data_IF_150971181089
#
_entry.id   IF_150971181089
#
_cell.length_a   1.000
_cell.length_b   1.000
_cell.length_c   1.000
_cell.angle_alpha   90.00
_cell.angle_beta   90.00
_cell.angle_gamma   90.00
#
_symmetry.space_group_name_H-M   'P 1'
#
loop_
_entity.id
_entity.type
_entity.pdbx_description
1 polymer ?
#
# COMPACT_ATOMS: atom_id res chain seq x y z
N UNK A 1 -43.61 27.05 5.51
CA UNK A 1 -44.20 25.65 6.25
C UNK A 1 -42.39 25.62 5.54
N UNK A 2 -41.24 25.12 6.39
CA UNK A 2 -39.73 24.94 6.20
C UNK A 2 -40.51 22.68 6.01
N UNK A 3 -40.53 22.67 5.48
CA UNK A 3 -40.04 21.08 5.06
C UNK A 3 -38.77 19.99 5.80
N UNK A 4 -38.75 20.22 7.19
CA UNK A 4 -38.05 18.96 7.88
C UNK A 4 -37.91 18.04 7.30
N UNK A 5 -36.71 17.84 6.26
CA UNK A 5 -35.96 16.49 5.83
C UNK A 5 -35.66 16.21 7.03
N UNK A 6 -36.45 15.10 7.41
CA UNK A 6 -35.53 13.96 8.24
C UNK A 6 -34.68 13.02 7.73
N UNK A 7 -33.29 13.67 7.78
CA UNK A 7 -32.04 13.06 7.27
C UNK A 7 -31.92 12.13 8.16
N UNK A 8 -32.54 10.82 7.63
CA UNK A 8 -31.95 9.14 7.94
C UNK A 8 -30.84 9.03 8.18
N UNK A 9 -29.87 8.89 9.19
CA UNK A 9 -28.25 8.70 9.07
C UNK A 9 -28.48 7.13 9.38
N UNK A 10 -28.43 6.44 7.92
CA UNK A 10 -28.42 4.53 8.34
C UNK A 10 -27.00 4.49 8.92
N UNK A 11 -26.84 3.35 9.99
CA UNK A 11 -25.68 2.54 10.08
C UNK A 11 -25.31 1.94 9.84
N UNK A 12 -24.40 1.36 9.12
CA UNK A 12 -23.72 0.14 8.51
C UNK A 12 -23.20 -0.68 9.32
N UNK A 13 -23.08 -1.63 9.97
CA UNK A 13 -21.91 -2.63 10.86
C UNK A 13 -21.49 -3.06 10.12
N UNK A 14 -20.09 -3.01 9.80
CA UNK A 14 -18.96 -3.63 9.13
C UNK A 14 -17.98 -4.64 9.74
N UNK A 15 -16.76 -5.29 9.38
CA UNK A 15 -15.99 -6.34 10.24
C UNK A 15 -15.09 -6.34 9.87
N UNK A 16 -13.57 -6.28 10.28
CA UNK A 16 -12.40 -6.25 9.64
C UNK A 16 -11.75 -7.05 9.98
N UNK A 17 -11.10 -8.06 9.75
CA UNK A 17 -9.89 -9.05 10.33
C UNK A 17 -8.60 -8.31 9.85
N UNK A 18 -7.82 -8.25 10.67
CA UNK A 18 -6.69 -7.59 10.58
C UNK A 18 -4.96 -8.52 10.92
N UNK A 19 -4.61 -8.17 9.97
CA UNK A 19 -3.38 -9.47 9.95
C UNK A 19 -2.34 -9.24 10.81
N UNK A 20 -2.42 -8.74 12.02
CA UNK A 20 -1.09 -8.41 13.27
C UNK A 20 -1.44 -8.23 14.56
N UNK A 21 -0.67 -9.27 14.90
CA UNK A 21 -0.41 -9.57 16.14
C UNK A 21 0.44 -9.08 17.09
N UNK A 22 -0.80 -8.27 18.25
CA UNK A 22 -0.49 -7.39 19.05
C UNK A 22 -0.76 -6.04 18.46
N UNK A 23 -1.88 -5.24 18.82
CA UNK A 23 -2.05 -4.05 18.78
C UNK A 23 -3.35 -3.66 19.78
N UNK A 24 -3.39 -2.67 20.39
CA UNK A 24 -4.69 -2.55 21.55
C UNK A 24 -5.85 -1.66 20.54
N UNK A 25 -7.33 -2.22 20.81
CA UNK A 25 -7.78 -1.67 20.78
C UNK A 25 -8.26 -0.32 20.00
N UNK A 26 -7.06 0.69 20.79
CA UNK A 26 -7.25 2.09 20.44
C UNK A 26 -5.89 2.67 19.38
N UNK A 27 -5.55 1.39 18.65
CA UNK A 27 -4.68 2.12 17.40
C UNK A 27 -5.11 1.76 16.04
N UNK A 28 -6.22 0.93 16.10
CA UNK A 28 -6.97 1.34 14.93
C UNK A 28 -7.62 2.54 14.04
N UNK A 29 -6.81 3.02 12.93
CA UNK A 29 -7.45 4.07 12.49
C UNK A 29 -8.45 3.25 11.25
N UNK A 30 -9.89 4.21 11.23
CA UNK A 30 -10.38 3.19 10.02
C UNK A 30 -10.41 4.41 9.61
N UNK A 31 -10.50 4.30 8.22
CA UNK A 31 -10.72 4.98 6.82
C UNK A 31 -11.64 6.00 6.57
N UNK A 32 -12.61 5.74 7.03
CA UNK A 32 -13.88 6.34 7.14
C UNK A 32 -14.25 7.34 8.19
N UNK A 33 -14.08 8.36 7.91
CA UNK A 33 -14.47 9.73 8.87
C UNK A 33 -15.98 9.49 9.51
N UNK A 34 -15.88 9.39 10.66
CA UNK A 34 -16.95 9.52 11.68
C UNK A 34 -17.09 7.67 11.92
N UNK A 35 -16.48 7.17 11.22
CA UNK A 35 -16.76 5.31 11.97
C UNK A 35 -16.01 5.50 13.05
N UNK A 36 -16.86 4.51 14.24
CA UNK A 36 -17.05 4.24 15.54
C UNK A 36 -16.41 2.30 15.79
N UNK A 37 -15.41 2.37 16.06
CA UNK A 37 -15.35 0.86 16.57
C UNK A 37 -15.90 0.69 17.63
N UNK A 38 -16.88 -0.32 17.71
CA UNK A 38 -18.16 -0.76 18.61
C UNK A 38 -17.14 -2.13 19.29
N UNK A 39 -16.17 -2.93 18.41
CA UNK A 39 -15.73 -4.20 19.37
C UNK A 39 -14.39 -4.68 18.58
N UNK A 40 -13.44 -4.97 19.37
CA UNK A 40 -12.69 -5.91 18.39
C UNK A 40 -12.69 -7.41 19.59
N UNK A 41 -12.87 -8.22 18.39
CA UNK A 41 -12.58 -9.55 18.89
C UNK A 41 -11.16 -10.11 18.43
N UNK A 42 -11.15 -11.39 19.08
CA UNK A 42 -9.68 -12.25 18.46
C UNK A 42 -10.23 -13.92 18.32
N UNK A 43 -9.44 -14.17 17.03
CA UNK A 43 -10.32 -15.18 16.54
C UNK A 43 -9.13 -16.61 17.38
N UNK A 44 -9.23 -17.86 16.98
CA UNK A 44 -8.45 -18.71 17.27
C UNK A 44 -7.00 -18.90 17.28
N UNK A 45 -6.75 -17.74 16.29
CA UNK A 45 -5.23 -17.61 16.23
C UNK A 45 -4.40 -16.58 16.63
N UNK A 46 -5.13 -15.99 17.47
CA UNK A 46 -5.16 -14.44 17.97
C UNK A 46 -5.03 -12.81 16.86
N UNK A 47 -5.68 -13.37 15.86
CA UNK A 47 -5.87 -12.37 15.34
C UNK A 47 -6.76 -11.32 14.99
N UNK A 48 -6.97 -10.09 15.27
CA UNK A 48 -8.04 -8.91 15.72
C UNK A 48 -9.10 -8.74 14.69
N UNK A 49 -10.05 -9.07 14.77
CA UNK A 49 -11.39 -8.37 13.99
C UNK A 49 -12.15 -7.45 14.63
N UNK A 50 -12.15 -6.42 13.93
CA UNK A 50 -12.27 -4.91 14.17
C UNK A 50 -14.14 -5.08 13.68
N UNK A 51 -15.01 -4.92 14.97
CA UNK A 51 -16.09 -4.78 14.02
C UNK A 51 -16.22 -2.91 14.48
N UNK A 52 -17.46 -2.45 13.70
CA UNK A 52 -17.46 -0.89 13.61
C UNK A 52 -18.62 -0.52 12.75
N UNK A 53 -18.91 0.57 12.87
CA UNK A 53 -20.12 1.42 12.51
C UNK A 53 -19.82 2.37 11.43
N UNK A 54 -20.20 2.52 10.10
CA UNK A 54 -19.98 3.86 9.65
C UNK A 54 -20.95 4.42 9.21
N UNK A 55 -21.00 6.06 9.34
CA UNK A 55 -22.46 6.76 8.41
C UNK A 55 -22.37 6.41 7.02
N UNK A 56 -24.06 5.89 6.78
CA UNK A 56 -23.96 5.30 5.51
C UNK A 56 -23.45 6.50 4.37
N UNK A 57 -23.88 7.74 4.30
CA UNK A 57 -23.23 8.86 3.18
C UNK A 57 -21.75 9.02 2.74
N UNK A 58 -21.33 8.26 4.11
CA UNK A 58 -19.25 7.90 3.74
C UNK A 58 -19.29 6.93 2.85
N UNK A 59 -20.08 5.64 3.26
CA UNK A 59 -20.15 4.32 2.21
C UNK A 59 -20.75 4.84 0.41
N UNK A 60 -21.83 6.26 0.42
CA UNK A 60 -22.12 5.95 -1.06
C UNK A 60 -21.20 7.06 -1.37
N UNK A 61 -20.44 8.13 -1.01
CA UNK A 61 -19.33 9.13 -1.38
C UNK A 61 -18.22 7.96 -1.50
N UNK A 62 -17.58 7.17 -1.28
CA UNK A 62 -16.81 6.28 -1.56
C UNK A 62 -17.11 4.98 -3.18
N UNK A 63 -18.38 5.21 -3.27
CA UNK A 63 -18.60 4.21 -4.21
C UNK A 63 -18.62 5.14 -5.36
N UNK A 64 -19.39 6.66 -5.26
CA UNK A 64 -20.03 7.58 -6.09
C UNK A 64 -19.04 8.68 -6.54
N UNK A 65 -17.55 8.40 -5.96
CA UNK A 65 -16.50 9.20 -6.58
C UNK A 65 -16.39 9.19 -7.84
N UNK A 66 -17.27 9.94 -9.17
CA UNK A 66 -16.84 10.44 -10.41
C UNK A 66 -15.85 11.88 -9.95
N UNK A 67 -14.57 11.62 -10.53
CA UNK A 67 -13.43 12.02 -11.06
C UNK A 67 -13.81 13.67 -10.83
N UNK A 68 -13.15 14.48 -9.61
CA UNK A 68 -12.47 15.58 -9.63
C UNK A 68 -11.40 15.32 -9.67
N UNK A 69 -10.91 15.67 -10.95
CA UNK A 69 -9.30 15.41 -11.07
C UNK A 69 -8.78 15.05 -10.37
N UNK A 70 -8.28 13.03 -10.14
CA UNK A 70 -7.95 12.65 -9.41
C UNK A 70 -6.07 13.26 -9.65
N UNK A 71 -5.38 13.65 -8.17
CA UNK A 71 -4.03 13.99 -7.98
C UNK A 71 -3.28 12.95 -8.51
N UNK A 72 -2.93 12.88 -9.64
CA UNK A 72 -1.62 11.96 -10.04
C UNK A 72 -0.14 12.54 -10.25
N UNK A 73 0.65 11.92 -9.57
CA UNK A 73 1.74 12.49 -9.57
C UNK A 73 2.68 11.91 -10.86
N UNK A 74 2.83 12.85 -12.03
CA UNK A 74 3.74 12.25 -13.30
C UNK A 74 4.61 11.44 -13.00
N UNK A 75 4.63 10.58 -14.09
CA UNK A 75 6.27 9.87 -13.91
C UNK A 75 7.03 10.62 -14.08
N UNK A 76 8.47 10.07 -13.79
CA UNK A 76 9.69 10.74 -13.56
C UNK A 76 10.26 10.52 -15.26
N UNK A 77 10.66 11.50 -15.60
CA UNK A 77 11.18 12.18 -16.82
C UNK A 77 12.73 11.45 -16.92
N UNK A 78 13.29 11.54 -15.96
CA UNK A 78 14.79 11.02 -16.31
C UNK A 78 15.04 10.16 -14.73
N UNK A 79 16.01 9.10 -14.54
CA UNK A 79 16.27 8.51 -13.27
C UNK A 79 16.68 9.02 -12.14
N UNK A 80 15.96 8.40 -10.85
CA UNK A 80 16.05 9.80 -9.60
C UNK A 80 17.16 9.42 -9.18
N UNK A 81 17.79 10.56 -8.28
CA UNK A 81 19.23 9.73 -7.75
C UNK A 81 19.09 8.94 -6.14
N UNK A 82 19.88 7.76 -6.81
CA UNK A 82 19.91 6.79 -5.56
C UNK A 82 19.79 7.18 -3.64
N UNK A 83 19.52 6.46 -2.92
CA UNK A 83 19.96 6.89 -1.75
C UNK A 83 18.38 8.46 -1.10
N UNK A 84 17.75 8.85 -2.24
CA UNK A 84 17.09 9.98 -2.32
C UNK A 84 15.37 9.27 -1.69
N UNK A 85 14.48 10.38 -0.77
CA UNK A 85 13.33 9.86 -0.48
C UNK A 85 12.47 10.72 -1.43
N UNK A 86 11.59 9.64 -2.47
CA UNK A 86 10.94 10.21 -3.63
C UNK A 86 8.89 10.30 -2.97
N UNK A 87 8.74 10.03 -1.64
CA UNK A 87 7.35 9.81 -1.25
C UNK A 87 7.69 10.45 0.07
N UNK A 88 6.69 11.43 0.13
CA UNK A 88 6.33 12.46 1.32
C UNK A 88 5.84 11.39 2.32
N UNK A 89 6.46 10.83 3.21
CA UNK A 89 6.08 9.77 3.94
C UNK A 89 5.58 10.72 5.64
N UNK A 90 6.70 11.22 6.01
CA UNK A 90 6.23 12.22 7.03
C UNK A 90 5.70 13.62 7.11
N UNK A 91 4.71 13.75 7.94
CA UNK A 91 4.43 15.14 8.36
C UNK A 91 5.13 16.50 8.65
N UNK A 92 4.97 17.47 8.24
CA UNK A 92 5.79 19.06 8.61
C UNK A 92 5.89 18.64 10.01
N UNK A 93 7.35 18.69 10.78
CA UNK A 93 7.00 19.42 12.19
C UNK A 93 8.56 18.50 12.86
N UNK A 94 8.83 19.05 14.02
CA UNK A 94 9.90 18.75 14.33
C UNK A 94 9.72 17.69 15.81
N UNK A 95 10.19 16.54 16.15
CA UNK A 95 10.52 16.21 16.83
C UNK A 95 9.18 14.45 16.76
N UNK A 96 9.26 14.51 15.68
CA UNK A 96 8.04 12.97 15.59
C UNK A 96 8.32 11.87 15.74
N UNK A 97 7.52 11.72 16.73
CA UNK A 97 6.90 10.12 16.81
C UNK A 97 6.71 9.19 16.01
N UNK A 98 8.24 8.35 15.47
CA UNK A 98 8.09 7.68 14.33
C UNK A 98 7.46 6.08 14.88
N UNK A 99 6.91 5.90 15.97
CA UNK A 99 5.95 5.42 16.43
C UNK A 99 4.41 5.00 16.26
N UNK A 100 4.41 6.60 15.79
CA UNK A 100 2.85 6.58 15.68
C UNK A 100 2.43 6.67 14.47
N UNK A 101 1.47 6.27 13.72
CA UNK A 101 0.72 6.68 12.89
C UNK A 101 0.08 8.34 12.50
N UNK A 102 0.18 8.63 13.64
CA UNK A 102 -0.26 10.26 13.79
C UNK A 102 0.96 11.00 12.34
N UNK A 103 2.52 10.83 12.89
CA UNK A 103 3.86 11.51 12.64
C UNK A 103 3.91 11.52 10.85
N UNK A 104 3.07 10.50 10.26
CA UNK A 104 2.53 9.96 9.09
C UNK A 104 1.83 10.30 8.29
N UNK A 105 2.05 11.28 6.45
CA UNK A 105 1.17 11.56 5.77
C UNK A 105 0.02 10.55 5.50
N UNK A 106 -1.03 10.73 5.53
CA UNK A 106 -2.46 10.07 5.47
C UNK A 106 -2.11 8.64 4.57
N UNK A 107 -1.56 8.79 3.27
CA UNK A 107 -1.29 7.37 2.40
C UNK A 107 -0.56 6.59 3.63
N UNK A 108 0.79 7.09 3.99
CA UNK A 108 1.27 6.07 5.01
C UNK A 108 0.57 5.96 6.87
N UNK A 109 -0.60 6.51 7.08
CA UNK A 109 -0.84 6.44 7.64
C UNK A 109 -1.61 4.80 9.02
N UNK A 110 -1.76 4.05 7.68
CA UNK A 110 -2.34 2.39 7.73
C UNK A 110 -1.54 1.92 7.75
N UNK A 111 -1.20 0.56 7.93
CA UNK A 111 -0.88 -0.71 8.14
C UNK A 111 0.50 -0.78 9.09
N UNK A 112 0.98 -1.51 9.28
CA UNK A 112 2.78 -1.89 9.79
C UNK A 112 3.34 -1.58 9.28
N UNK A 113 3.62 -0.02 10.21
CA UNK A 113 4.66 0.94 9.89
C UNK A 113 6.25 0.51 9.51
N UNK A 114 6.78 0.59 8.42
CA UNK A 114 8.27 -0.01 8.29
C UNK A 114 8.39 -1.56 7.24
N UNK A 115 7.33 -1.99 7.27
CA UNK A 115 6.51 -3.39 6.34
C UNK A 115 6.99 -3.16 5.07
N UNK A 116 7.35 -3.44 3.91
CA UNK A 116 6.89 -3.45 2.84
C UNK A 116 5.25 -3.06 2.36
N UNK A 117 4.58 -3.81 3.10
CA UNK A 117 2.97 -3.60 2.48
C UNK A 117 2.52 -2.17 2.72
N UNK A 118 3.64 -1.63 3.84
CA UNK A 118 2.75 -0.09 4.30
C UNK A 118 3.39 0.51 3.65
N UNK A 119 4.78 0.22 2.53
CA UNK A 119 5.19 1.60 2.25
C UNK A 119 4.35 1.56 0.81
N UNK A 120 4.17 0.35 0.16
CA UNK A 120 3.94 0.00 -1.15
C UNK A 120 2.74 0.41 -1.30
N UNK A 121 1.79 0.03 -0.33
CA UNK A 121 0.23 0.94 -0.09
C UNK A 121 0.77 2.97 -0.21
N UNK A 122 1.49 2.55 0.30
CA UNK A 122 1.26 4.18 0.94
C UNK A 122 1.66 4.93 -0.50
N UNK A 123 2.61 4.59 -1.25
CA UNK A 123 3.53 5.17 -2.06
C UNK A 123 2.22 4.66 -3.67
N UNK A 124 1.39 3.82 -3.27
CA UNK A 124 0.25 3.56 -4.63
C UNK A 124 -0.59 4.82 -4.82
N UNK A 125 -1.37 5.30 -3.45
CA UNK A 125 -2.22 5.93 -2.97
C UNK A 125 -1.81 7.60 -2.85
N UNK A 126 -0.53 8.41 -2.47
CA UNK A 126 0.89 8.86 -2.97
C UNK A 126 0.49 9.23 -4.60
N UNK A 127 0.94 8.56 -5.28
CA UNK A 127 1.48 8.74 -6.42
C UNK A 127 -0.45 8.93 -7.24
N UNK A 128 -1.52 7.46 -7.04
CA UNK A 128 -2.55 7.70 -7.76
C UNK A 128 -3.59 8.11 -7.36
N UNK A 129 -3.95 8.55 -5.97
CA UNK A 129 -4.87 8.85 -5.48
C UNK A 129 -6.04 7.70 -5.40
N UNK A 130 -5.66 6.31 -5.29
CA UNK A 130 -6.24 5.15 -5.14
C UNK A 130 -5.55 4.41 -3.94
N UNK A 131 -7.10 4.08 -3.45
CA UNK A 131 -6.49 3.09 -2.47
C UNK A 131 -6.36 1.89 -2.68
N UNK A 132 -5.62 0.69 -2.41
CA UNK A 132 -5.94 -1.01 -2.86
C UNK A 132 -7.12 -1.61 -1.69
N UNK A 133 -8.06 -2.29 -2.08
CA UNK A 133 -8.42 -2.64 -1.34
C UNK A 133 -8.56 -3.37 -0.30
N UNK A 134 -8.03 -2.88 0.84
CA UNK A 134 -7.84 -3.33 1.92
C UNK A 134 -8.91 -4.14 2.36
N UNK A 135 -9.63 -4.09 2.63
CA UNK A 135 -10.97 -4.96 3.08
C UNK A 135 -11.58 -6.32 2.61
N UNK A 136 -11.08 -6.87 1.81
CA UNK A 136 -11.32 -8.24 1.09
C UNK A 136 -10.32 -9.10 0.83
N UNK A 137 -9.21 -9.46 1.86
CA UNK A 137 -8.72 -10.62 2.39
C UNK A 137 -7.57 -10.34 1.12
N UNK A 138 -7.06 -9.43 0.69
CA UNK A 138 -5.21 -9.49 -0.19
C UNK A 138 -4.53 -10.14 0.45
N UNK A 139 -4.55 -10.73 1.55
CA UNK A 139 -3.42 -11.59 2.21
C UNK A 139 -2.18 -11.12 2.73
N UNK A 140 -1.44 -11.75 2.86
CA UNK A 140 0.34 -12.06 2.43
C UNK A 140 0.62 -11.36 1.17
N UNK A 141 1.72 -10.44 1.04
CA UNK A 141 2.08 -10.03 -0.31
C UNK A 141 1.66 -10.87 -1.54
N UNK A 142 2.04 -12.31 -0.97
CA UNK A 142 2.29 -13.11 -2.57
C UNK A 142 0.86 -13.31 -3.36
N UNK A 143 0.09 -13.07 -1.92
CA UNK A 143 -1.62 -13.02 -2.79
C UNK A 143 -2.32 -11.94 -3.34
N UNK A 144 -1.35 -10.68 -3.62
CA UNK A 144 -1.77 -9.49 -3.74
C UNK A 144 -2.18 -9.16 -4.81
N UNK A 145 -1.42 -9.68 -6.07
CA UNK A 145 -1.79 -10.03 -7.66
C UNK A 145 -3.16 -10.57 -8.11
N UNK A 146 -3.47 -12.09 -7.22
CA UNK A 146 -4.95 -12.76 -7.65
C UNK A 146 -5.83 -11.70 -7.07
N UNK A 147 -5.81 -11.22 -5.68
CA UNK A 147 -6.35 -10.04 -5.08
C UNK A 147 -7.12 -9.02 -5.75
N UNK A 148 -6.47 -8.39 -6.63
CA UNK A 148 -6.48 -6.73 -7.35
C UNK A 148 -7.71 -7.12 -8.16
N UNK A 149 -8.71 -8.18 -8.29
CA UNK A 149 -9.94 -8.30 -9.18
C UNK A 149 -10.96 -8.07 -8.45
N UNK A 150 -10.95 -7.66 -7.06
CA UNK A 150 -11.99 -7.20 -6.03
C UNK A 150 -12.14 -5.16 -6.24
N UNK A 151 -11.13 -5.08 -7.46
CA UNK A 151 -10.98 -3.50 -7.61
C UNK A 151 -11.27 -2.95 -9.00
N UNK A 152 -12.30 -1.72 -9.29
CA UNK A 152 -12.09 -1.69 -10.39
C UNK A 152 -11.16 -0.86 -10.98
N UNK A 153 -10.79 -0.05 -10.21
CA UNK A 153 -9.80 1.10 -10.09
C UNK A 153 -8.12 0.38 -10.37
N UNK A 154 -7.81 -0.75 -10.38
CA UNK A 154 -6.58 -1.42 -10.36
C UNK A 154 -6.67 -2.68 -11.16
N UNK A 155 -5.58 -2.91 -11.46
CA UNK A 155 -5.41 -4.24 -12.56
C UNK A 155 -3.92 -4.79 -12.37
N UNK A 156 -4.26 -6.19 -12.24
CA UNK A 156 -2.57 -7.02 -12.27
C UNK A 156 -2.22 -7.15 -13.86
N UNK A 157 -0.68 -7.18 -14.05
CA UNK A 157 0.10 -7.49 -14.83
C UNK A 157 1.22 -8.50 -14.68
N UNK A 158 0.78 -9.79 -15.48
CA UNK A 158 1.98 -10.88 -15.32
C UNK A 158 2.88 -11.44 -16.07
N UNK A 159 3.06 -10.26 -17.38
CA UNK A 159 4.00 -10.08 -18.33
C UNK A 159 4.77 -9.29 -17.54
N UNK A 160 6.22 -10.16 -16.60
CA UNK A 160 7.14 -9.30 -16.14
C UNK A 160 8.14 -8.57 -16.42
N UNK A 161 8.11 -8.92 -18.12
CA UNK A 161 9.28 -8.55 -18.92
C UNK A 161 8.93 -6.75 -19.37
N UNK A 162 7.51 -6.00 -19.28
CA UNK A 162 7.61 -4.82 -19.80
C UNK A 162 7.32 -4.25 -18.09
N UNK A 163 8.36 -3.76 -17.92
CA UNK A 163 8.40 -3.59 -16.37
C UNK A 163 7.55 -1.85 -16.55
N UNK A 164 6.13 -1.66 -15.65
CA UNK A 164 5.56 -0.08 -15.49
C UNK A 164 5.72 0.35 -14.72
N UNK A 165 6.32 1.64 -14.74
CA UNK A 165 6.14 2.87 -13.99
C UNK A 165 5.28 3.14 -13.34
N UNK A 166 5.21 3.48 -12.04
CA UNK A 166 4.85 3.65 -10.99
C UNK A 166 3.34 2.64 -10.78
N UNK A 167 4.19 1.55 -10.69
CA UNK A 167 3.38 0.13 -10.17
C UNK A 167 4.29 -0.35 -8.89
N UNK A 168 2.82 -1.09 -8.35
CA UNK A 168 3.81 -2.23 -7.16
C UNK A 168 4.18 -3.77 -7.52
N UNK A 169 5.81 -3.56 -8.16
CA UNK A 169 6.16 -4.89 -7.95
C UNK A 169 5.71 -5.66 -6.91
N UNK A 170 5.27 -7.05 -7.15
CA UNK A 170 4.77 -8.40 -6.19
C UNK A 170 5.74 -9.49 -6.41
N UNK A 171 6.68 -10.04 -5.43
CA UNK A 171 7.70 -10.81 -4.90
C UNK A 171 6.91 -12.19 -4.56
N UNK A 172 6.81 -12.99 -5.11
CA UNK A 172 6.43 -14.82 -4.47
C UNK A 172 7.81 -15.26 -4.06
N UNK A 173 7.44 -15.83 -2.51
CA UNK A 173 8.45 -17.03 -2.47
C UNK A 173 8.59 -17.89 -3.44
N UNK A 174 10.40 -18.13 -3.71
CA UNK A 174 10.46 -19.48 -4.77
C UNK A 174 10.19 -20.77 -3.64
N UNK A 175 10.22 -21.98 -4.14
CA UNK A 175 9.97 -23.38 -3.36
C UNK A 175 10.67 -23.88 -1.80
N UNK A 176 11.76 -23.32 -1.97
CA UNK A 176 12.65 -23.33 -0.75
C UNK A 176 12.10 -22.06 0.53
N UNK A 177 11.17 -21.30 0.06
CA UNK A 177 10.81 -20.26 0.73
C UNK A 177 9.73 -19.75 1.46
N UNK A 178 9.11 -20.85 0.48
CA UNK A 178 7.76 -20.68 0.57
C UNK A 178 6.62 -20.60 1.46
N UNK A 179 7.10 -20.49 2.77
CA UNK A 179 6.29 -19.91 4.19
C UNK A 179 6.71 -18.45 4.38
N UNK A 180 7.50 -17.53 3.43
CA UNK A 180 8.00 -16.30 3.44
C UNK A 180 6.22 -16.25 2.76
N UNK A 181 6.33 -14.40 3.58
CA UNK A 181 5.00 -13.79 2.84
C UNK A 181 4.82 -13.05 2.00
N UNK A 182 5.78 -13.14 0.87
CA UNK A 182 6.36 -12.62 -0.23
C UNK A 182 6.61 -11.21 0.11
N UNK A 183 7.19 -10.32 -1.07
CA UNK A 183 7.58 -8.85 -1.12
C UNK A 183 7.07 -7.65 -2.16
N UNK A 184 7.12 -7.08 -1.60
CA UNK A 184 6.04 -5.47 -2.47
C UNK A 184 7.28 -4.73 -2.59
N UNK A 185 7.42 -3.81 -3.77
CA UNK A 185 8.28 -2.78 -4.00
C UNK A 185 7.79 -1.91 -5.10
N UNK A 186 8.00 -0.35 -4.67
CA UNK A 186 7.20 0.35 -5.63
C UNK A 186 8.25 0.69 -6.84
N UNK A 187 7.67 0.42 -8.11
CA UNK A 187 8.56 0.69 -9.10
C UNK A 187 8.82 1.86 -9.29
N UNK A 188 9.72 3.14 -9.67
CA UNK A 188 9.81 5.14 -9.73
C UNK A 188 9.64 4.76 -11.07
N UNK A 189 10.77 5.11 -11.48
CA UNK A 189 11.32 4.68 -13.05
C UNK A 189 12.03 3.49 -13.62
N UNK A 190 12.28 3.35 -15.46
CA UNK A 190 12.62 2.08 -15.89
C UNK A 190 13.50 2.88 -17.23
N UNK A 191 14.91 2.48 -16.12
CA UNK A 191 15.69 3.20 -17.70
C UNK A 191 15.71 1.85 -18.87
N UNK A 192 15.37 2.30 -20.23
CA UNK A 192 15.08 1.32 -21.26
C UNK A 192 16.55 1.58 -21.95
N UNK A 193 16.34 0.79 -22.86
CA UNK A 193 17.33 0.78 -24.43
C UNK A 193 16.52 1.23 -25.67
N UNK A 194 17.21 1.50 -26.42
CA UNK A 194 16.76 2.00 -27.93
C UNK A 194 15.44 1.24 -28.34
N UNK A 195 15.43 0.00 -27.72
CA UNK A 195 14.16 -1.05 -28.38
C UNK A 195 13.31 -1.13 -27.56
N UNK A 196 13.32 0.04 -26.07
CA UNK A 196 12.14 0.04 -24.99
C UNK A 196 12.87 -1.32 -24.08
N UNK A 197 13.57 -1.73 -24.26
CA UNK A 197 13.82 -3.14 -23.57
C UNK A 197 14.42 -2.34 -21.71
N UNK A 198 13.88 -2.66 -20.52
CA UNK A 198 14.30 -2.86 -19.35
C UNK A 198 15.85 -3.05 -19.16
N UNK A 199 16.71 -1.79 -19.11
CA UNK A 199 17.92 -2.32 -18.36
C UNK A 199 17.75 -2.32 -17.07
N UNK A 200 17.40 -1.26 -15.96
CA UNK A 200 17.76 -0.21 -15.19
C UNK A 200 16.57 -0.19 -14.28
N UNK A 201 16.25 -0.82 -13.39
CA UNK A 201 15.02 -0.42 -12.49
C UNK A 201 15.32 0.10 -11.03
N UNK A 202 14.48 1.25 -10.61
CA UNK A 202 14.36 2.44 -9.80
C UNK A 202 13.32 2.03 -8.81
N UNK A 203 13.73 1.76 -8.09
CA UNK A 203 12.34 1.18 -7.00
C UNK A 203 12.75 1.97 -5.80
N UNK A 204 11.48 1.94 -5.10
CA UNK A 204 11.88 1.84 -3.42
C UNK A 204 10.61 1.31 -2.79
N UNK A 205 11.22 0.74 -1.12
CA UNK A 205 10.37 -0.09 -0.66
C UNK A 205 10.79 0.40 0.81
N UNK A 206 9.96 -0.72 1.81
CA UNK A 206 10.74 -0.36 2.83
C UNK A 206 10.68 -2.41 3.71
N UNK A 207 11.34 -2.05 5.01
CA UNK A 207 12.19 -3.76 5.14
C UNK A 207 12.46 -4.40 3.72
N UNK A 208 13.77 -3.59 3.35
CA UNK A 208 13.79 -4.27 1.76
C UNK A 208 15.40 -5.01 2.27
N UNK A 209 15.91 -5.19 1.53
CA UNK A 209 17.30 -6.36 1.84
C UNK A 209 18.50 -5.43 2.36
N UNK A 210 17.98 -4.03 2.27
CA UNK A 210 19.56 -2.99 2.33
C UNK A 210 18.94 -2.60 3.84
N UNK A 211 17.35 -2.80 4.77
CA UNK A 211 17.31 -2.22 5.84
C UNK A 211 17.88 -2.92 6.79
N UNK A 212 18.39 -2.37 8.17
CA UNK A 212 19.15 -2.93 8.69
C UNK A 212 17.94 -3.37 9.84
N UNK A 213 17.08 -2.31 10.38
CA UNK A 213 15.93 -2.20 11.05
C UNK A 213 14.54 -3.07 10.94
N UNK A 214 14.54 -3.90 10.11
CA UNK A 214 13.20 -4.60 9.97
C UNK A 214 12.39 -4.61 10.63
N UNK A 215 11.07 -4.92 10.19
CA UNK A 215 9.71 -4.14 10.61
C UNK A 215 9.74 -2.84 11.44
N UNK A 216 10.33 -2.10 11.42
CA UNK A 216 10.05 -0.68 12.05
C UNK A 216 11.26 0.39 10.67
N UNK A 217 10.36 1.64 10.80
CA UNK A 217 10.14 2.90 9.79
C UNK A 217 12.07 3.41 10.04
N UNK A 218 12.53 2.97 9.11
CA UNK A 218 14.09 3.60 9.10
C UNK A 218 14.25 5.01 7.80
N UNK A 219 14.08 6.35 8.03
CA UNK A 219 13.81 7.41 6.84
C UNK A 219 15.33 7.27 6.28
N UNK A 220 16.52 6.60 6.82
CA UNK A 220 17.87 6.55 5.66
C UNK A 220 18.06 5.15 4.81
N UNK A 221 16.78 4.49 4.82
CA UNK A 221 16.38 3.07 4.00
C UNK A 221 15.00 3.15 3.64
N UNK A 222 13.77 2.96 4.00
CA UNK A 222 12.66 2.89 3.90
C UNK A 222 12.39 3.89 3.29
N UNK A 223 11.92 3.64 1.64
CA UNK A 223 11.06 5.06 0.89
C UNK A 223 12.54 5.47 0.24
N UNK A 224 13.59 5.48 0.22
CA UNK A 224 14.90 5.61 -0.17
C UNK A 224 14.91 4.95 -1.63
N UNK A 225 15.31 5.34 -2.81
CA UNK A 225 15.39 5.37 -4.45
C UNK A 225 17.17 3.56 -4.33
N UNK A 226 16.35 2.91 -4.52
CA UNK A 226 17.54 1.93 -5.01
C UNK A 226 17.48 1.60 -6.40
N UNK A 227 18.47 0.76 -7.23
CA UNK A 227 18.20 0.47 -8.19
C UNK A 227 18.84 -0.92 -8.23
N UNK A 228 18.24 -1.82 -9.32
CA UNK A 228 18.84 -2.87 -9.58
C UNK A 228 18.95 -3.07 -11.60
N UNK A 229 19.63 -3.67 -11.61
CA UNK A 229 19.58 -4.37 -13.34
C UNK A 229 18.26 -5.34 -13.53
N UNK A 230 17.64 -5.13 -14.37
CA UNK A 230 16.41 -6.07 -14.90
C UNK A 230 16.76 -7.11 -14.27
N UNK A 231 17.74 -8.17 -14.51
CA UNK A 231 17.82 -9.49 -14.01
C UNK A 231 18.19 -9.87 -13.15
N UNK A 232 18.37 -9.30 -11.89
CA UNK A 232 18.56 -8.46 -10.48
C UNK A 232 17.46 -8.61 -9.77
N UNK A 233 16.46 -7.47 -10.26
CA UNK A 233 15.16 -7.23 -10.04
C UNK A 233 14.24 -8.26 -10.09
N UNK A 234 14.01 -9.15 -11.17
CA UNK A 234 13.22 -10.26 -11.59
C UNK A 234 13.51 -11.23 -10.15
N UNK A 235 14.92 -11.77 -9.67
CA UNK A 235 14.77 -12.61 -8.72
C UNK A 235 15.94 -12.34 -7.59
N UNK A 236 15.00 -11.42 -6.38
CA UNK A 236 16.11 -11.54 -5.60
C UNK A 236 16.12 -12.67 -4.55
N UNK A 237 17.02 -12.86 -3.76
CA UNK A 237 17.08 -13.55 -2.76
C UNK A 237 16.33 -14.27 -2.41
N UNK A 238 15.81 -15.73 -2.16
CA UNK A 238 14.56 -16.79 -1.67
C UNK A 238 13.20 -16.11 -2.82
N UNK A 239 13.34 -14.96 -3.43
CA UNK A 239 11.58 -14.75 -4.54
C UNK A 239 12.06 -14.40 -5.35
N UNK A 240 10.59 -14.31 -6.26
CA UNK A 240 10.35 -14.05 -7.65
C UNK A 240 9.57 -13.24 -8.51
N UNK A 241 9.87 -12.50 -9.13
CA UNK A 241 9.06 -11.34 -9.23
C UNK A 241 7.54 -12.19 -10.35
N UNK A 242 6.64 -11.86 -9.64
CA UNK A 242 5.67 -12.71 -10.53
C UNK A 242 4.54 -11.58 -11.15
N UNK A 243 4.25 -10.23 -11.04
CA UNK A 243 3.32 -9.48 -11.64
C UNK A 243 3.66 -7.88 -10.73
N UNK A 244 2.96 -7.17 -11.40
CA UNK A 244 2.97 -5.43 -10.82
C UNK A 244 1.35 -5.70 -10.70
N UNK A 245 0.95 -4.52 -10.06
CA UNK A 245 -0.10 -3.64 -10.05
C UNK A 245 0.03 -2.16 -10.45
N UNK A 246 -0.85 -2.27 -11.15
CA UNK A 246 -1.12 -0.90 -11.44
C UNK A 246 -2.39 0.13 -11.96
N UNK A 247 -2.63 0.99 -11.83
CA UNK A 247 -3.83 1.76 -12.01
C UNK A 247 -5.01 1.25 -13.03
N UNK A 248 -6.24 1.06 -13.15
CA UNK A 248 -6.91 0.65 -14.36
C UNK A 248 -6.83 1.73 -15.08
N UNK A 249 -6.97 1.84 -16.52
CA UNK A 249 -7.26 3.11 -17.18
C UNK A 249 -8.20 3.44 -17.31
#
# INVERSE_FOLDING_TARGET
MKNKLFGFVLLIALSVSYASSVLAADNYSLPWKGAEITEVTYDEYGWPTVHFIVPSEELISNAEAENPERKTIPPLTEAPEVGTTLGKILKDGENLDLTRASSYEEAYATFSIGECAWYAYGRFKEVHDIWLPLTQGMGGIKEWLQNVRLSDGIKAEYSINDVPEQSIAVYIPTEEFRDWPGHAVFVEYVERDENGTPITIYYTEANGTYDINKSKFDPDYDGTVRRKTFDEFKNPYGLELKGYILPNK
#
